data_IF_638782022339
#
_entry.id   IF_638782022339
#
_cell.length_a   1.000
_cell.length_b   1.000
_cell.length_c   1.000
_cell.angle_alpha   90.00
_cell.angle_beta   90.00
_cell.angle_gamma   90.00
#
_symmetry.space_group_name_H-M   'P 1'
#
loop_
_entity.id
_entity.type
_entity.pdbx_description
1 polymer ?
#
# COMPACT_ATOMS: atom_id res chain seq x y z
N UNK A 1 -12.83 -7.96 -14.11
CA UNK A 1 -11.92 -9.14 -13.10
C UNK A 1 -13.28 -10.26 -12.67
N UNK A 2 -13.17 -9.86 -12.14
CA UNK A 2 -15.27 -10.84 -11.43
C UNK A 2 -16.21 -11.30 -12.45
N UNK A 3 -16.74 -10.25 -12.61
CA UNK A 3 -17.65 -10.04 -14.06
C UNK A 3 -17.43 -10.75 -15.02
N UNK A 4 -16.07 -9.94 -15.77
CA UNK A 4 -15.67 -10.70 -16.85
C UNK A 4 -15.61 -12.36 -16.98
N UNK A 5 -15.59 -12.71 -15.26
CA UNK A 5 -15.40 -14.14 -15.25
C UNK A 5 -16.65 -14.72 -14.89
N UNK A 6 -18.12 -14.03 -14.63
CA UNK A 6 -19.24 -14.48 -14.74
C UNK A 6 -19.71 -14.98 -13.04
N UNK A 7 -18.60 -14.00 -12.17
CA UNK A 7 -18.97 -14.31 -10.87
C UNK A 7 -19.85 -12.48 -10.58
N UNK A 8 -21.59 -13.20 -10.19
CA UNK A 8 -21.93 -11.75 -9.80
C UNK A 8 -21.74 -10.94 -8.64
N UNK A 9 -22.14 -10.00 -9.01
CA UNK A 9 -20.97 -9.02 -7.84
C UNK A 9 -22.41 -7.87 -7.31
N UNK A 10 -21.91 -7.29 -6.00
CA UNK A 10 -23.01 -6.57 -5.59
C UNK A 10 -21.48 -4.73 -5.67
N UNK A 11 -21.65 -3.90 -6.23
CA UNK A 11 -20.95 -2.84 -6.41
C UNK A 11 -20.98 -1.98 -4.88
N UNK A 12 -19.81 -1.94 -4.18
CA UNK A 12 -19.78 -1.17 -3.23
C UNK A 12 -18.90 -0.28 -3.38
N UNK A 13 -18.38 0.54 -4.29
CA UNK A 13 -17.13 1.13 -4.79
C UNK A 13 -17.18 2.16 -4.12
N UNK A 14 -16.19 2.56 -3.29
CA UNK A 14 -16.07 3.63 -2.29
C UNK A 14 -16.97 4.06 -0.95
N UNK A 15 -17.16 3.13 -0.66
CA UNK A 15 -18.02 2.82 0.38
C UNK A 15 -17.67 3.63 1.45
N UNK A 16 -16.27 4.12 2.08
CA UNK A 16 -15.72 5.28 2.94
C UNK A 16 -14.31 5.22 3.13
N UNK A 17 -14.07 5.56 4.40
CA UNK A 17 -12.76 5.72 4.99
C UNK A 17 -12.21 4.25 5.10
N UNK A 18 -11.34 3.83 5.13
CA UNK A 18 -10.01 2.71 6.22
C UNK A 18 -10.99 2.01 7.29
N UNK A 19 -11.29 2.51 8.40
CA UNK A 19 -12.31 2.20 9.49
C UNK A 19 -13.25 2.09 8.98
N UNK A 20 -14.17 2.48 7.91
CA UNK A 20 -15.64 2.26 7.77
C UNK A 20 -15.60 0.59 6.71
N UNK A 21 -14.55 0.71 5.77
CA UNK A 21 -14.02 -0.26 5.06
C UNK A 21 -13.92 -1.36 5.64
N UNK A 22 -12.79 -1.43 7.11
CA UNK A 22 -12.49 -2.16 7.67
C UNK A 22 -13.39 -3.28 8.52
N UNK A 23 -14.29 -2.59 9.14
CA UNK A 23 -15.58 -2.83 9.81
C UNK A 23 -16.13 -3.58 8.74
N UNK A 24 -16.64 -3.00 7.79
CA UNK A 24 -17.57 -3.96 6.77
C UNK A 24 -16.67 -5.30 6.56
N UNK A 25 -15.76 -5.49 6.12
CA UNK A 25 -15.44 -6.80 5.60
C UNK A 25 -14.79 -7.68 6.69
N UNK A 26 -14.96 -7.49 8.42
CA UNK A 26 -14.63 -8.02 9.06
C UNK A 26 -16.24 -8.31 9.74
N UNK A 27 -17.44 -7.49 9.38
CA UNK A 27 -18.46 -8.00 9.40
C UNK A 27 -19.19 -8.82 8.40
N UNK A 28 -18.69 -9.27 7.56
CA UNK A 28 -19.35 -9.55 6.34
C UNK A 28 -19.89 -8.94 5.55
N UNK A 29 -19.85 -7.48 5.80
CA UNK A 29 -20.94 -7.01 5.22
C UNK A 29 -19.62 -6.65 3.46
N UNK A 30 -18.73 -6.68 3.24
CA UNK A 30 -17.95 -6.15 2.32
C UNK A 30 -16.80 -7.83 2.12
N UNK A 31 -17.46 -7.98 0.56
CA UNK A 31 -16.51 -9.45 0.63
C UNK A 31 -15.00 -9.37 -0.05
N UNK A 32 -14.88 -8.30 -0.83
CA UNK A 32 -13.27 -7.91 -1.65
C UNK A 32 -12.91 -6.30 -1.74
N UNK A 33 -11.64 -6.24 -1.22
CA UNK A 33 -11.40 -4.82 -1.38
C UNK A 33 -9.65 -4.24 -2.01
N UNK A 34 -9.20 -3.46 -2.46
CA UNK A 34 -7.85 -3.37 -2.39
C UNK A 34 -7.61 -2.54 -0.81
N UNK A 35 -6.80 -3.02 -0.13
CA UNK A 35 -5.89 -2.22 1.35
C UNK A 35 -4.90 -1.69 0.59
N UNK A 36 -4.41 -1.41 1.82
CA UNK A 36 -2.58 -1.19 1.58
C UNK A 36 -1.85 -2.06 2.88
N UNK A 37 -0.53 -3.03 2.68
CA UNK A 37 0.08 -3.11 3.58
C UNK A 37 0.57 -2.88 5.00
N UNK A 38 0.89 -1.51 4.49
CA UNK A 38 1.32 -0.87 5.78
C UNK A 38 -0.05 -0.08 6.62
N UNK A 39 -1.35 -0.34 6.53
CA UNK A 39 -2.45 -0.56 7.43
C UNK A 39 -3.03 -1.76 8.86
N UNK A 40 -1.87 -2.52 8.22
CA UNK A 40 -1.52 -3.44 9.10
C UNK A 40 -1.17 -2.93 10.35
N UNK A 41 -0.14 -2.05 10.21
CA UNK A 41 0.31 -1.82 11.87
C UNK A 41 -0.57 -0.97 12.34
N UNK A 42 -1.18 -0.27 12.32
CA UNK A 42 -2.46 -0.03 12.79
C UNK A 42 -3.77 -0.90 13.05
N UNK A 43 -4.21 -1.85 12.38
CA UNK A 43 -5.14 -3.03 12.44
C UNK A 43 -4.88 -3.78 13.61
N UNK A 44 -3.40 -3.76 13.93
CA UNK A 44 -3.33 -5.08 14.64
C UNK A 44 -2.23 -4.15 16.15
N UNK A 45 -2.00 -3.05 16.34
CA UNK A 45 -1.47 -2.07 17.09
C UNK A 45 -0.09 -2.44 17.53
N UNK A 46 0.81 -2.35 16.22
CA UNK A 46 2.83 -2.84 16.19
C UNK A 46 3.02 -1.54 15.17
N UNK A 47 2.74 -0.49 15.32
CA UNK A 47 3.20 0.70 14.46
C UNK A 47 4.70 0.80 14.18
N UNK A 48 5.43 0.41 15.29
CA UNK A 48 7.19 0.52 15.47
C UNK A 48 7.60 -0.74 15.24
N UNK A 49 6.69 -2.19 14.34
CA UNK A 49 7.92 -2.83 13.71
C UNK A 49 8.43 -3.04 12.00
N UNK A 50 9.67 -3.19 12.70
CA UNK A 50 10.57 -2.71 10.89
C UNK A 50 9.86 -3.19 9.83
N UNK A 51 9.09 -4.54 9.58
CA UNK A 51 8.81 -5.04 8.65
C UNK A 51 7.56 -4.33 7.74
N UNK A 52 6.91 -3.15 8.57
CA UNK A 52 6.16 -2.46 7.74
C UNK A 52 7.61 -1.40 6.77
N UNK A 53 8.67 -1.29 7.52
CA UNK A 53 9.60 -0.40 6.15
C UNK A 53 10.25 -1.47 4.87
N UNK A 54 9.77 -2.85 5.17
CA UNK A 54 10.00 -3.75 3.88
C UNK A 54 9.26 -4.08 3.24
N UNK A 55 8.93 -4.04 1.67
CA UNK A 55 7.40 -4.63 1.09
C UNK A 55 6.93 -6.05 1.15
N UNK A 56 8.01 -6.38 1.01
CA UNK A 56 7.59 -8.47 1.47
C UNK A 56 7.25 -8.70 2.44
N UNK A 57 7.72 -8.05 3.75
CA UNK A 57 7.95 -8.22 5.15
C UNK A 57 6.60 -7.69 5.16
N UNK A 58 6.34 -6.20 5.38
CA UNK A 58 5.28 -5.70 5.55
C UNK A 58 3.74 -6.82 4.83
N UNK A 59 3.88 -7.25 3.69
CA UNK A 59 2.61 -8.31 3.00
C UNK A 59 2.58 -9.31 3.92
N UNK A 60 3.96 -9.86 4.30
CA UNK A 60 3.36 -11.35 4.92
C UNK A 60 3.21 -11.50 6.18
N UNK A 61 3.20 -10.27 6.68
CA UNK A 61 3.02 -9.94 7.99
C UNK A 61 1.89 -9.58 8.64
N UNK A 62 1.01 -8.84 7.26
CA UNK A 62 -0.10 -8.67 7.30
C UNK A 62 -1.17 -9.62 7.04
N UNK A 63 -0.92 -10.24 6.38
CA UNK A 63 -1.51 -11.59 5.70
C UNK A 63 -1.71 -12.68 6.57
N UNK A 64 -0.80 -12.62 6.72
CA UNK A 64 -0.86 -13.41 8.02
C UNK A 64 -1.71 -13.08 9.48
N UNK A 65 -1.37 -12.32 10.03
CA UNK A 65 -2.18 -11.65 11.20
C UNK A 65 -3.58 -11.58 10.44
N UNK A 66 -3.89 -11.06 9.60
CA UNK A 66 -5.31 -11.12 9.07
C UNK A 66 -5.82 -12.60 8.68
N UNK A 67 -5.49 -13.64 7.84
CA UNK A 67 -5.56 -14.72 8.02
C UNK A 67 -6.14 -15.58 9.62
N UNK A 68 -5.20 -15.54 10.63
CA UNK A 68 -5.07 -15.83 11.62
C UNK A 68 -6.16 -15.19 12.87
N UNK A 69 -6.69 -13.98 12.60
CA UNK A 69 -7.70 -13.34 13.24
C UNK A 69 -8.70 -12.44 12.78
N UNK A 70 -9.35 -12.52 11.50
CA UNK A 70 -10.33 -12.29 10.47
C UNK A 70 -10.88 -13.50 9.62
N UNK A 71 -9.62 -14.34 9.43
CA UNK A 71 -10.09 -15.05 7.98
C UNK A 71 -9.31 -14.50 6.71
N UNK A 72 -9.15 -13.44 6.76
CA UNK A 72 -9.04 -12.73 5.49
C UNK A 72 -7.76 -12.76 5.12
N UNK A 73 -8.05 -12.97 3.50
CA UNK A 73 -7.02 -13.68 2.77
C UNK A 73 -6.65 -11.97 1.88
N UNK A 74 -5.27 -12.22 1.71
CA UNK A 74 -4.52 -11.26 1.42
C UNK A 74 -4.27 -11.83 -0.15
N UNK A 75 -4.09 -10.96 -1.22
CA UNK A 75 -4.40 -11.67 -2.49
C UNK A 75 -2.88 -10.89 -3.13
N UNK A 76 -2.42 -11.40 -4.25
CA UNK A 76 -1.00 -10.72 -5.03
C UNK A 76 -1.53 -9.12 -4.72
N UNK A 77 0.04 -8.47 -3.98
CA UNK A 77 0.07 -6.95 -3.56
C UNK A 77 0.94 -6.61 -5.21
N UNK A 78 0.46 -4.92 -5.18
CA UNK A 78 0.71 -4.25 -6.48
C UNK A 78 2.19 -4.05 -5.97
N UNK A 79 2.96 -4.27 -7.06
CA UNK A 79 4.21 -3.66 -7.03
C UNK A 79 4.31 -1.76 -6.49
N UNK A 80 3.47 -1.39 -6.31
CA UNK A 80 3.65 0.15 -6.10
C UNK A 80 3.50 0.28 -4.31
N UNK A 81 4.50 1.35 -4.21
CA UNK A 81 4.32 2.16 -2.65
C UNK A 81 3.51 3.38 -2.67
N UNK A 82 2.49 3.48 -1.89
CA UNK A 82 1.50 4.56 -2.00
C UNK A 82 2.08 4.87 -0.54
N UNK A 83 3.15 5.84 -0.64
CA UNK A 83 3.92 6.66 0.17
C UNK A 83 4.51 7.66 0.14
N UNK A 84 4.71 8.69 0.90
CA UNK A 84 5.44 9.79 1.23
C UNK A 84 6.72 9.69 0.54
N UNK A 85 6.76 10.58 -0.60
CA UNK A 85 7.45 10.29 -1.17
C UNK A 85 8.40 12.00 -1.86
N UNK A 86 9.28 12.18 -2.59
CA UNK A 86 9.45 14.03 -3.26
C UNK A 86 9.38 13.88 -4.64
N UNK A 87 8.72 14.31 -5.09
CA UNK A 87 8.65 13.94 -7.01
C UNK A 87 9.17 15.60 -7.27
N UNK A 88 10.35 15.31 -8.43
CA UNK A 88 10.65 16.51 -8.72
C UNK A 88 10.52 16.41 -10.51
N UNK A 89 10.63 17.73 -11.25
CA UNK A 89 10.32 17.76 -12.62
C UNK A 89 11.15 17.00 -13.58
N UNK A 90 10.27 16.21 -14.33
CA UNK A 90 11.32 14.84 -15.43
C UNK A 90 11.77 15.57 -15.98
N UNK A 91 12.26 16.60 -16.17
CA UNK A 91 13.22 17.16 -17.41
C UNK A 91 14.75 17.32 -16.27
N UNK A 92 14.33 17.50 -14.90
CA UNK A 92 15.46 17.28 -14.25
C UNK A 92 15.61 16.21 -13.79
N UNK A 93 14.99 15.06 -13.84
CA UNK A 93 15.20 14.34 -13.47
C UNK A 93 15.78 13.43 -14.13
N UNK A 94 15.30 13.70 -15.46
CA UNK A 94 16.22 12.58 -17.16
C UNK A 94 17.62 13.39 -16.76
N UNK A 95 17.62 14.61 -16.94
CA UNK A 95 18.78 15.45 -17.19
C UNK A 95 19.85 15.04 -15.91
N UNK A 96 19.44 14.57 -14.74
CA UNK A 96 20.69 14.81 -13.73
C UNK A 96 20.30 12.71 -13.12
N UNK A 97 19.65 12.09 -13.96
CA UNK A 97 19.39 10.75 -13.68
C UNK A 97 19.44 10.17 -11.72
N UNK A 98 18.04 10.96 -11.70
CA UNK A 98 17.28 10.91 -10.30
C UNK A 98 16.22 10.13 -10.78
N UNK A 99 16.58 8.84 -9.75
CA UNK A 99 15.62 7.83 -9.71
C UNK A 99 15.27 7.46 -7.90
N UNK A 100 16.14 7.79 -7.34
CA UNK A 100 15.70 7.78 -5.56
C UNK A 100 16.11 9.38 -4.91
N UNK A 101 15.91 8.78 -3.69
CA UNK A 101 15.89 10.17 -2.77
C UNK A 101 17.75 9.60 -2.33
N UNK A 102 18.49 8.52 -2.97
CA UNK A 102 19.54 8.69 -2.66
C UNK A 102 20.78 9.88 -3.84
N UNK A 103 20.16 9.52 -4.87
CA UNK A 103 20.23 10.52 -6.23
C UNK A 103 19.98 12.10 -5.86
N UNK A 104 19.04 12.15 -5.42
CA UNK A 104 18.60 13.61 -5.10
C UNK A 104 19.29 14.32 -3.89
N UNK A 105 19.60 13.37 -3.38
CA UNK A 105 20.74 13.84 -2.05
C UNK A 105 21.81 14.19 -2.31
N UNK A 106 22.58 13.42 -3.19
CA UNK A 106 23.73 13.36 -3.89
C UNK A 106 24.11 14.66 -5.14
N UNK A 107 22.94 14.40 -5.80
CA UNK A 107 22.87 15.68 -6.47
C UNK A 107 22.95 17.29 -6.12
N UNK A 108 22.22 17.53 -5.00
CA UNK A 108 21.81 18.83 -4.25
C UNK A 108 23.20 18.83 -3.23
N UNK A 109 23.64 18.03 -2.65
CA UNK A 109 24.89 18.28 -2.43
C UNK A 109 26.27 18.52 -3.18
N UNK A 110 26.18 18.36 -4.14
CA UNK A 110 26.79 18.54 -5.37
C UNK A 110 26.91 19.99 -5.96
N UNK A 111 25.48 21.00 -5.17
CA UNK A 111 25.10 22.34 -5.73
C UNK A 111 23.93 21.95 -6.95
N UNK A 112 23.71 21.21 -6.99
CA UNK A 112 21.84 20.94 -7.90
C UNK A 112 20.73 21.55 -7.48
N UNK A 113 20.06 22.23 -8.34
CA UNK A 113 18.87 22.51 -7.44
C UNK A 113 17.71 22.55 -8.47
N UNK A 114 16.91 22.57 -7.69
CA UNK A 114 15.39 22.17 -7.73
C UNK A 114 14.25 23.24 -7.99
#
# INVERSE_FOLDING_TARGET
MLESHGVKTINKIQLGTTPVVRGAIVAGELDIYPEYTGNGAFFFKDENDPAWKNAQQGYEKVKRLDQEKHQLVWLTPAPANNTWTIAVRQDLAEKNKLTSLADLSRYLKQGGRI
#
